data_IF_094428173364
#
_entry.id   IF_094428173364
#
_cell.length_a   1.000
_cell.length_b   1.000
_cell.length_c   1.000
_cell.angle_alpha   90.00
_cell.angle_beta   90.00
_cell.angle_gamma   90.00
#
_symmetry.space_group_name_H-M   'P 1'
#
loop_
_entity.id
_entity.type
_entity.pdbx_description
1 polymer ?
#
# COMPACT_ATOMS: atom_id res chain seq x y z
N UNK A 1 -6.10 16.97 8.34
CA UNK A 1 -5.50 17.10 6.80
C UNK A 1 -5.15 18.10 6.53
N UNK A 2 -5.94 19.16 6.78
CA UNK A 2 -5.45 20.62 6.62
C UNK A 2 -4.04 20.88 6.14
N UNK A 3 -3.62 20.29 7.62
CA UNK A 3 -2.03 21.39 7.73
C UNK A 3 -1.07 20.29 7.05
N UNK A 4 -1.05 19.01 6.85
CA UNK A 4 -0.72 18.30 5.99
C UNK A 4 -0.59 18.73 4.51
N UNK A 5 -2.09 18.85 4.25
CA UNK A 5 -2.40 19.34 2.67
C UNK A 5 -1.51 20.50 2.44
N UNK A 6 -1.80 21.69 3.33
CA UNK A 6 -1.11 23.26 3.29
C UNK A 6 0.43 22.79 3.15
N UNK A 7 1.05 22.16 4.07
CA UNK A 7 2.51 21.81 4.52
C UNK A 7 3.17 21.27 3.04
N UNK A 8 2.78 20.59 2.53
CA UNK A 8 2.98 20.01 1.05
C UNK A 8 2.69 20.40 0.05
N UNK A 9 1.46 22.07 0.12
CA UNK A 9 1.43 23.19 -1.16
C UNK A 9 0.48 21.68 -2.12
N UNK A 10 -0.12 21.26 -1.46
CA UNK A 10 -1.23 20.20 -2.00
C UNK A 10 -2.28 21.20 -3.42
N UNK A 11 -2.52 20.71 -4.47
CA UNK A 11 -2.88 22.19 -5.77
C UNK A 11 -4.42 20.76 -6.21
N UNK A 12 -4.12 19.67 -5.58
CA UNK A 12 -5.09 18.52 -5.69
C UNK A 12 -5.57 17.43 -4.88
N UNK A 13 -6.92 17.51 -4.20
CA UNK A 13 -7.18 16.37 -3.47
C UNK A 13 -8.18 15.68 -3.72
N UNK A 14 -7.29 14.07 -4.27
CA UNK A 14 -8.79 12.67 -4.46
C UNK A 14 -9.18 11.99 -2.88
N UNK A 15 -10.18 12.18 -3.63
CA UNK A 15 -11.10 11.60 -1.95
C UNK A 15 -12.12 11.09 -1.82
N UNK A 16 -13.03 10.54 -1.38
CA UNK A 16 -14.57 9.74 -1.43
C UNK A 16 -15.39 11.32 -0.71
N UNK A 17 -16.89 11.16 -1.55
CA UNK A 17 -17.52 12.28 -1.25
C UNK A 17 -17.57 12.27 0.45
N UNK A 18 -18.07 11.23 0.65
CA UNK A 18 -17.90 11.29 2.36
C UNK A 18 -17.26 12.36 3.16
N UNK A 19 -16.17 12.21 2.77
CA UNK A 19 -14.76 13.23 2.85
C UNK A 19 -14.97 14.60 2.87
N UNK A 20 -15.74 14.82 1.90
CA UNK A 20 -15.36 16.35 1.63
C UNK A 20 -15.46 17.08 2.14
N UNK A 21 -16.80 17.05 3.08
CA UNK A 21 -16.60 18.02 4.43
C UNK A 21 -15.38 18.28 5.13
N UNK A 22 -14.62 17.41 5.54
CA UNK A 22 -13.64 17.15 6.04
C UNK A 22 -12.22 18.54 5.52
N UNK A 23 -12.43 18.84 4.48
CA UNK A 23 -11.74 19.87 3.53
C UNK A 23 -12.09 20.87 3.35
N UNK A 24 -13.21 21.52 4.11
CA UNK A 24 -13.80 22.54 4.22
C UNK A 24 -13.05 23.84 4.54
N UNK A 25 -11.93 23.80 5.20
CA UNK A 25 -10.82 24.96 5.29
C UNK A 25 -9.29 24.64 4.44
N UNK A 26 -10.04 24.23 3.21
CA UNK A 26 -8.90 23.92 2.05
C UNK A 26 -9.71 24.30 0.97
N UNK A 27 -10.88 24.10 0.43
CA UNK A 27 -11.95 24.42 -0.63
C UNK A 27 -11.98 25.94 -0.24
N UNK A 28 -10.41 26.61 -1.48
CA UNK A 28 -9.92 27.60 -2.29
C UNK A 28 -9.85 27.23 -3.42
N UNK A 29 -10.31 28.52 -4.65
CA UNK A 29 -9.61 28.73 -5.71
C UNK A 29 -8.37 27.85 -6.60
N UNK A 30 -7.77 27.67 -5.40
CA UNK A 30 -6.09 26.94 -5.70
C UNK A 30 -6.13 25.81 -5.82
N UNK A 31 -7.38 24.99 -4.85
CA UNK A 31 -6.82 23.55 -4.64
C UNK A 31 -8.48 22.75 -5.51
N UNK A 32 -7.91 22.02 -6.52
CA UNK A 32 -8.95 20.86 -7.22
C UNK A 32 -9.27 19.90 -6.54
N UNK A 33 -10.40 19.42 -5.69
CA UNK A 33 -10.96 18.65 -4.98
C UNK A 33 -12.13 17.59 -6.29
N UNK A 34 -10.97 16.50 -6.23
CA UNK A 34 -11.77 15.29 -7.13
C UNK A 34 -12.46 14.43 -5.85
N UNK A 35 -13.78 14.06 -6.29
CA UNK A 35 -14.41 12.84 -5.55
C UNK A 35 -13.77 11.05 -6.63
N UNK A 36 -14.13 10.20 -6.11
CA UNK A 36 -13.76 8.80 -6.86
C UNK A 36 -15.14 8.18 -6.91
N UNK A 37 -16.21 8.69 -6.36
CA UNK A 37 -17.57 8.28 -6.09
C UNK A 37 -18.31 9.10 -5.78
N UNK A 38 -19.88 9.23 -5.92
CA UNK A 38 -21.27 10.12 -6.05
C UNK A 38 -21.11 10.82 -7.21
N UNK A 39 -22.13 11.29 -6.60
CA UNK A 39 -22.36 13.00 -7.67
C UNK A 39 -21.76 14.21 -7.04
N UNK A 40 -20.67 14.77 -7.48
CA UNK A 40 -19.57 15.36 -6.71
C UNK A 40 -20.69 16.96 -6.81
N UNK A 41 -20.11 17.24 -5.06
CA UNK A 41 -20.96 18.31 -4.62
C UNK A 41 -20.15 19.96 -5.61
N UNK A 42 -21.31 20.77 -4.97
CA UNK A 42 -20.78 21.90 -5.46
C UNK A 42 -19.18 22.74 -5.53
N UNK A 43 -18.45 22.95 -6.88
CA UNK A 43 -16.69 23.01 -6.39
C UNK A 43 -15.77 22.02 -6.56
N UNK A 44 -16.90 20.64 -6.36
CA UNK A 44 -15.93 19.40 -6.98
C UNK A 44 -15.63 18.90 -8.44
N UNK A 45 -14.99 17.84 -8.70
CA UNK A 45 -15.30 17.08 -9.37
C UNK A 45 -15.10 15.70 -9.66
N UNK A 46 -15.95 15.07 -10.34
CA UNK A 46 -15.55 13.84 -10.21
C UNK A 46 -14.47 13.24 -11.31
N UNK A 47 -13.95 12.08 -10.64
CA UNK A 47 -12.83 11.10 -11.37
C UNK A 47 -12.98 10.99 -12.78
N UNK A 48 -13.85 10.85 -13.11
CA UNK A 48 -14.65 10.54 -14.49
C UNK A 48 -13.44 12.07 -15.46
N UNK A 49 -12.89 12.61 -15.04
CA UNK A 49 -12.30 13.61 -15.30
C UNK A 49 -10.58 13.51 -15.98
N UNK A 50 -10.60 12.47 -15.24
CA UNK A 50 -9.13 11.66 -15.65
C UNK A 50 -9.23 10.59 -17.13
N UNK A 51 -10.58 9.88 -17.51
CA UNK A 51 -10.77 9.41 -18.18
C UNK A 51 -11.34 10.05 -19.69
N UNK A 52 -11.71 11.12 -19.13
CA UNK A 52 -12.30 12.28 -20.36
C UNK A 52 -10.93 12.86 -20.73
N UNK A 53 -9.62 12.37 -20.16
CA UNK A 53 -9.03 13.45 -20.70
C UNK A 53 -7.86 12.98 -22.11
N UNK A 54 -7.65 13.60 -22.98
CA UNK A 54 -6.74 13.26 -24.04
C UNK A 54 -5.63 12.94 -24.13
N UNK A 55 -4.86 11.67 -23.90
CA UNK A 55 -3.49 11.92 -23.59
C UNK A 55 -2.23 12.33 -24.74
N UNK A 56 -3.35 12.57 -25.58
CA UNK A 56 -2.23 13.35 -26.76
C UNK A 56 -2.34 14.82 -26.47
N UNK A 57 -3.22 15.31 -25.68
CA UNK A 57 -3.15 16.80 -25.13
C UNK A 57 -2.06 16.86 -24.18
N UNK A 58 -1.42 15.71 -23.50
CA UNK A 58 -0.42 15.72 -22.49
C UNK A 58 0.67 16.18 -22.52
N UNK A 59 1.23 17.43 -21.72
CA UNK A 59 2.56 18.35 -22.06
C UNK A 59 3.83 17.63 -21.51
N UNK A 60 4.77 17.19 -22.76
CA UNK A 60 5.55 16.74 -22.32
C UNK A 60 6.49 17.75 -21.19
N UNK A 61 6.91 16.67 -20.51
CA UNK A 61 7.33 16.91 -18.42
C UNK A 61 9.00 16.20 -19.00
N UNK A 62 10.04 17.10 -18.19
CA UNK A 62 11.36 16.50 -18.28
C UNK A 62 11.00 16.30 -16.96
N UNK A 63 11.68 14.85 -16.83
CA UNK A 63 11.59 14.04 -15.61
C UNK A 63 13.26 13.95 -15.23
N UNK A 64 13.63 14.28 -13.97
CA UNK A 64 14.41 13.86 -13.62
C UNK A 64 14.95 12.81 -12.44
N UNK A 65 15.55 11.63 -12.29
CA UNK A 65 16.01 10.88 -11.18
C UNK A 65 15.91 11.54 -9.40
N UNK A 66 16.40 12.66 -9.58
CA UNK A 66 16.21 13.24 -8.19
C UNK A 66 14.72 14.34 -7.61
N UNK A 67 14.25 14.11 -9.11
CA UNK A 67 12.47 14.78 -8.57
C UNK A 67 11.53 14.02 -7.67
N UNK A 68 11.27 14.89 -6.61
CA UNK A 68 10.17 13.75 -5.88
C UNK A 68 8.70 13.47 -6.41
N UNK A 69 8.57 12.20 -5.80
CA UNK A 69 7.48 11.64 -6.43
C UNK A 69 6.57 11.22 -5.08
N UNK A 70 6.78 10.72 -4.21
CA UNK A 70 6.19 10.26 -2.88
C UNK A 70 6.24 11.48 -2.01
N UNK A 71 5.58 11.60 -1.56
CA UNK A 71 5.59 12.55 -0.15
C UNK A 71 5.13 12.49 1.17
N UNK A 72 5.18 10.82 1.59
CA UNK A 72 4.93 10.06 2.73
C UNK A 72 4.85 11.02 4.31
N UNK A 73 4.01 11.41 5.18
CA UNK A 73 4.36 12.18 6.46
C UNK A 73 4.67 11.15 7.44
N UNK A 74 6.11 10.93 8.23
CA UNK A 74 6.46 10.22 9.43
C UNK A 74 6.48 11.39 10.49
N UNK A 75 6.29 10.61 11.81
CA UNK A 75 6.56 10.99 13.18
C UNK A 75 7.51 11.51 13.13
N UNK A 76 8.89 10.71 12.33
CA UNK A 76 10.20 11.05 12.42
C UNK A 76 10.61 10.55 13.65
N UNK A 77 12.16 10.78 13.84
CA UNK A 77 13.14 10.25 15.41
C UNK A 77 12.39 11.23 16.00
N UNK A 78 12.05 12.86 16.19
CA UNK A 78 11.24 13.33 17.12
C UNK A 78 10.53 14.74 16.52
N UNK A 79 9.54 15.21 17.45
CA UNK A 79 8.90 16.28 17.15
C UNK A 79 7.30 16.10 16.35
N UNK A 80 7.34 16.88 15.81
CA UNK A 80 6.06 17.03 14.75
C UNK A 80 6.18 16.22 13.64
N UNK A 81 5.02 15.80 12.69
CA UNK A 81 4.67 14.80 11.52
C UNK A 81 5.77 15.84 10.76
N UNK A 82 6.65 15.23 9.61
CA UNK A 82 7.41 15.65 8.76
C UNK A 82 7.50 15.03 7.01
N UNK A 83 7.13 16.01 6.35
CA UNK A 83 6.64 15.27 4.91
C UNK A 83 8.24 14.66 4.40
N UNK A 84 8.45 13.61 3.85
CA UNK A 84 9.72 12.80 3.68
C UNK A 84 9.58 12.44 2.36
N UNK A 85 10.28 13.44 1.35
CA UNK A 85 10.65 13.45 -0.07
C UNK A 85 11.19 12.09 -0.24
N UNK A 86 10.40 11.20 -1.57
CA UNK A 86 11.46 10.40 -1.81
C UNK A 86 11.49 10.38 -3.27
N UNK A 87 12.86 10.15 -4.38
CA UNK A 87 12.56 10.75 -5.61
C UNK A 87 12.28 9.49 -6.24
N UNK A 88 12.61 9.61 -7.33
CA UNK A 88 11.89 8.51 -8.52
C UNK A 88 13.01 7.53 -8.44
N UNK A 89 14.58 8.29 -8.16
CA UNK A 89 15.77 7.38 -8.19
C UNK A 89 15.56 6.18 -6.98
N UNK A 90 14.92 7.22 -5.78
CA UNK A 90 15.02 6.15 -4.55
C UNK A 90 13.99 5.00 -4.85
N UNK A 91 12.72 5.55 -4.85
CA UNK A 91 11.61 4.42 -4.93
C UNK A 91 12.18 3.46 -5.58
N UNK A 92 12.63 3.86 -6.98
CA UNK A 92 13.35 2.73 -8.47
C UNK A 92 14.46 1.83 -7.34
N UNK A 93 14.87 2.33 -6.81
CA UNK A 93 16.60 1.77 -6.49
C UNK A 93 15.99 0.65 -5.25
N UNK A 94 14.69 1.26 -4.47
CA UNK A 94 14.09 0.36 -3.43
C UNK A 94 13.62 -0.85 -4.09
N UNK A 95 12.93 -0.70 -5.32
CA UNK A 95 12.17 -1.45 -5.67
C UNK A 95 12.95 -2.42 -6.57
N UNK A 96 13.80 -2.43 -6.54
CA UNK A 96 15.08 -2.93 -7.36
C UNK A 96 15.48 -4.05 -6.75
N UNK A 97 16.09 -3.18 -5.49
CA UNK A 97 16.47 -4.82 -4.26
C UNK A 97 15.80 -5.16 -3.54
N UNK A 98 14.02 -4.92 -3.89
CA UNK A 98 13.55 -6.04 -3.52
C UNK A 98 13.09 -6.98 -4.65
N UNK A 99 13.04 -6.96 -5.49
CA UNK A 99 12.25 -8.07 -6.58
C UNK A 99 13.00 -8.03 -7.98
N UNK A 100 13.83 -7.15 -8.53
CA UNK A 100 14.66 -7.52 -9.13
C UNK A 100 16.04 -8.58 -8.91
N UNK A 101 16.83 -8.91 -10.28
CA UNK A 101 17.85 -9.66 -10.11
C UNK A 101 17.43 -10.90 -10.46
N UNK A 102 18.68 -12.16 -10.92
CA UNK A 102 18.34 -13.69 -10.97
C UNK A 102 17.71 -13.88 -9.61
N UNK A 103 18.06 -13.96 -8.73
CA UNK A 103 18.22 -14.83 -7.23
C UNK A 103 16.90 -12.99 -6.17
N UNK A 104 15.98 -12.58 -6.61
CA UNK A 104 15.40 -11.37 -6.12
C UNK A 104 15.37 -11.95 -4.24
N UNK A 105 15.69 -10.45 -3.73
CA UNK A 105 15.38 -10.74 -2.33
C UNK A 105 13.53 -11.13 -1.69
N UNK A 106 12.74 -10.40 -2.77
CA UNK A 106 11.57 -10.79 -2.70
C UNK A 106 10.79 -11.42 -3.67
N UNK A 107 10.51 -12.87 -3.65
CA UNK A 107 10.27 -13.29 -5.14
C UNK A 107 9.00 -13.25 -5.43
N UNK A 108 8.35 -12.20 -6.13
CA UNK A 108 7.08 -12.10 -7.09
C UNK A 108 7.29 -12.42 -8.69
N UNK A 109 6.28 -13.26 -9.12
CA UNK A 109 6.11 -13.98 -10.08
C UNK A 109 4.58 -12.91 -10.81
N UNK A 110 4.55 -12.91 -12.52
CA UNK A 110 3.29 -12.35 -12.91
C UNK A 110 2.16 -12.95 -12.82
N UNK A 111 2.03 -14.82 -11.93
CA UNK A 111 1.04 -15.54 -11.50
C UNK A 111 0.57 -15.08 -10.34
N UNK A 112 1.50 -14.21 -9.68
CA UNK A 112 0.93 -14.11 -8.19
C UNK A 112 -0.47 -13.44 -8.24
N UNK A 113 -1.24 -13.30 -7.02
CA UNK A 113 -1.75 -12.57 -6.54
C UNK A 113 -1.52 -11.89 -5.01
N UNK A 114 -1.56 -10.72 -5.48
CA UNK A 114 -0.76 -10.03 -3.79
C UNK A 114 -1.96 -9.66 -2.92
N UNK A 115 -2.59 -9.54 -2.20
CA UNK A 115 -3.82 -9.13 -1.27
C UNK A 115 -3.14 -7.64 -0.67
N UNK A 116 -3.14 -6.89 -1.42
CA UNK A 116 -3.44 -5.22 -0.52
C UNK A 116 -4.76 -4.93 0.24
N UNK A 117 -4.25 -5.15 1.64
CA UNK A 117 -5.56 -4.81 2.48
C UNK A 117 -4.48 -3.42 3.40
N UNK A 118 -2.79 -3.76 3.03
CA UNK A 118 -2.59 -2.54 4.13
C UNK A 118 -3.07 -1.19 3.61
N UNK A 119 -2.77 0.04 4.63
CA UNK A 119 -3.39 1.09 3.69
C UNK A 119 -2.43 1.51 2.62
N UNK A 120 -2.67 1.89 1.49
CA UNK A 120 -1.52 2.15 0.77
C UNK A 120 -1.44 4.06 0.81
N UNK A 121 -1.78 4.87 1.71
CA UNK A 121 -1.09 5.78 2.28
C UNK A 121 0.10 5.63 3.31
N UNK A 122 0.15 5.07 3.58
CA UNK A 122 1.59 4.24 4.19
C UNK A 122 2.56 3.30 2.92
N UNK A 123 3.59 4.15 3.52
CA UNK A 123 4.75 4.13 2.21
C UNK A 123 5.29 2.19 2.01
N UNK A 124 5.01 1.58 3.04
CA UNK A 124 5.18 -0.08 3.40
C UNK A 124 4.18 -0.86 1.90
N UNK A 125 2.69 -0.18 2.19
CA UNK A 125 2.34 -0.91 1.26
C UNK A 125 2.00 -0.01 -0.29
N UNK A 126 2.37 1.10 -0.34
CA UNK A 126 2.82 1.98 -1.31
C UNK A 126 3.94 1.20 -2.47
N UNK A 127 5.10 1.23 -1.16
CA UNK A 127 6.28 0.31 -1.98
C UNK A 127 6.27 -1.36 -2.23
N UNK A 128 6.28 -2.01 -0.93
CA UNK A 128 6.82 -3.25 -0.95
C UNK A 128 5.59 -3.91 -1.47
N UNK A 129 4.23 -3.48 -1.48
CA UNK A 129 2.94 -4.50 -2.05
C UNK A 129 3.14 -3.59 -3.91
N UNK A 130 2.37 -2.39 -3.62
CA UNK A 130 1.91 -2.01 -4.95
C UNK A 130 2.94 -1.85 -5.91
N UNK A 131 4.02 -1.41 -5.70
CA UNK A 131 5.20 -0.49 -6.39
C UNK A 131 5.89 -1.98 -6.96
N UNK A 132 5.94 -2.86 -6.36
CA UNK A 132 6.89 -4.41 -5.86
C UNK A 132 5.65 -5.39 -7.13
N UNK A 133 4.20 -5.26 -7.11
CA UNK A 133 3.53 -6.11 -7.81
C UNK A 133 3.55 -6.11 -8.68
N UNK A 134 3.44 -4.38 -9.43
CA UNK A 134 3.64 -3.68 -10.69
C UNK A 134 4.68 -3.97 -11.43
N UNK A 135 5.62 -4.27 -10.70
CA UNK A 135 7.50 -4.43 -11.62
C UNK A 135 7.16 -6.02 -11.64
N UNK A 136 6.64 -7.03 -10.72
CA UNK A 136 6.89 -8.36 -11.23
C UNK A 136 5.61 -8.69 -12.28
N UNK A 137 4.82 -7.94 -12.18
CA UNK A 137 3.69 -8.23 -13.49
C UNK A 137 2.79 -8.92 -12.78
N UNK A 138 3.07 -8.73 -11.09
CA UNK A 138 1.83 -9.57 -10.31
C UNK A 138 0.14 -8.76 -10.33
N UNK A 139 -1.00 -9.75 -9.97
CA UNK A 139 -1.82 -9.11 -9.64
C UNK A 139 -2.31 -8.72 -8.18
N UNK A 140 -2.66 -6.96 -8.25
CA UNK A 140 -2.71 -6.94 -6.71
C UNK A 140 -4.08 -6.52 -6.83
N UNK A 141 -4.57 -7.67 -5.42
CA UNK A 141 -6.29 -7.67 -4.78
C UNK A 141 -6.07 -6.53 -3.83
N UNK A 142 -6.93 -5.46 -4.01
CA UNK A 142 -7.18 -4.37 -3.24
C UNK A 142 -8.33 -4.53 -2.53
N UNK A 143 -8.21 -4.78 -1.02
CA UNK A 143 -8.95 -5.22 0.34
C UNK A 143 -9.07 -3.59 0.60
N UNK A 144 -10.46 -2.58 0.36
CA UNK A 144 -10.50 -1.22 1.00
C UNK A 144 -10.76 -1.19 2.67
N UNK A 145 -11.07 -2.29 3.34
CA UNK A 145 -11.26 -2.28 4.75
C UNK A 145 -11.38 -3.55 5.49
N UNK A 146 -9.73 -3.71 6.25
CA UNK A 146 -10.00 -5.33 6.67
C UNK A 146 -11.03 -6.02 7.73
N UNK A 147 -11.74 -7.42 6.93
CA UNK A 147 -12.81 -7.66 8.00
C UNK A 147 -12.07 -8.87 7.64
N UNK A 148 -12.07 -10.34 8.55
CA UNK A 148 -11.58 -11.33 8.74
C UNK A 148 -11.99 -12.17 7.85
N UNK A 149 -13.72 -12.22 7.97
CA UNK A 149 -14.20 -13.36 7.26
C UNK A 149 -14.23 -12.59 5.62
N UNK A 150 -14.62 -11.46 5.41
CA UNK A 150 -14.03 -11.23 3.58
C UNK A 150 -12.39 -11.75 3.20
N UNK A 151 -11.95 -11.13 4.41
CA UNK A 151 -10.47 -11.54 3.91
C UNK A 151 -10.11 -13.15 3.64
N UNK A 152 -10.45 -13.63 4.18
CA UNK A 152 -10.56 -15.58 3.98
C UNK A 152 -11.05 -15.47 3.22
N UNK A 153 -12.30 -14.91 2.66
CA UNK A 153 -13.30 -15.35 1.25
C UNK A 153 -12.28 -14.97 -0.22
N UNK A 154 -12.07 -14.00 0.09
CA UNK A 154 -10.86 -12.98 -1.00
C UNK A 154 -9.64 -14.28 -1.54
N UNK A 155 -9.25 -14.78 -0.18
CA UNK A 155 -8.09 -15.43 -0.09
C UNK A 155 -8.46 -16.99 -1.05
N UNK A 156 -9.32 -17.28 -0.62
CA UNK A 156 -10.08 -18.68 -1.30
C UNK A 156 -10.77 -18.30 -2.81
N UNK A 157 -11.35 -16.91 -3.13
CA UNK A 157 -12.34 -17.26 -3.94
C UNK A 157 -10.79 -16.63 -5.32
N UNK A 158 -9.73 -15.81 -4.99
CA UNK A 158 -9.13 -15.05 -5.94
C UNK A 158 -7.83 -15.77 -5.71
N UNK A 159 -7.28 -17.42 -4.68
CA UNK A 159 -6.16 -17.69 -5.31
C UNK A 159 -4.76 -16.91 -5.04
N UNK A 160 -5.68 -15.69 -3.53
CA UNK A 160 -4.11 -15.38 -3.22
C UNK A 160 -2.93 -16.28 -3.04
N UNK A 161 -2.10 -15.87 -3.31
CA UNK A 161 -0.23 -16.15 -3.01
C UNK A 161 0.41 -15.56 -2.39
N UNK A 162 0.16 -14.43 -2.44
CA UNK A 162 1.19 -13.81 -1.45
C UNK A 162 0.25 -12.91 -0.46
N UNK A 163 0.31 -12.73 0.69
CA UNK A 163 -0.50 -12.14 2.39
C UNK A 163 0.70 -10.95 2.80
N UNK A 164 1.07 -9.71 2.56
CA UNK A 164 1.33 -8.92 3.01
C UNK A 164 0.77 -8.33 4.27
N UNK A 165 0.88 -8.48 5.29
CA UNK A 165 -0.33 -8.54 6.86
C UNK A 165 0.80 -7.36 7.44
N UNK A 166 0.24 -7.23 8.99
CA UNK A 166 1.08 -6.41 10.28
C UNK A 166 0.32 -7.32 11.46
N UNK A 167 1.11 -7.31 12.60
CA UNK A 167 0.85 -8.11 13.67
C UNK A 167 -0.72 -7.65 14.55
N UNK A 168 -1.39 -7.44 14.26
CA UNK A 168 -2.71 -7.30 14.39
C UNK A 168 -3.33 -8.09 13.76
N UNK A 169 -3.39 -8.33 12.30
CA UNK A 169 -4.19 -9.47 11.61
C UNK A 169 -3.55 -10.43 11.37
N UNK A 170 -2.56 -10.96 12.28
CA UNK A 170 -2.03 -12.12 12.35
C UNK A 170 -2.45 -12.36 13.71
N UNK A 171 -2.46 -11.87 14.54
CA UNK A 171 -3.24 -12.10 15.51
C UNK A 171 -4.62 -12.71 15.46
N UNK A 172 -5.62 -11.64 14.59
CA UNK A 172 -6.99 -11.83 14.47
C UNK A 172 -7.49 -13.41 13.73
N UNK A 173 -6.28 -13.83 12.91
CA UNK A 173 -6.20 -14.93 12.14
C UNK A 173 -6.27 -16.47 12.94
N UNK A 174 -4.91 -16.02 13.82
CA UNK A 174 -4.92 -17.16 14.84
C UNK A 174 -5.75 -17.68 15.50
N UNK A 175 -6.36 -16.45 16.36
CA UNK A 175 -7.37 -16.45 17.36
C UNK A 175 -9.00 -16.98 16.78
N UNK A 176 -9.02 -17.42 15.78
CA UNK A 176 -10.04 -17.07 15.11
C UNK A 176 -10.41 -18.75 14.49
N UNK A 177 -11.27 -19.58 14.63
CA UNK A 177 -11.52 -21.05 14.55
C UNK A 177 -12.05 -20.87 12.97
N UNK A 178 -12.86 -19.38 12.31
CA UNK A 178 -13.42 -19.72 11.42
C UNK A 178 -12.61 -20.08 10.06
N UNK A 179 -11.05 -19.79 10.22
CA UNK A 179 -9.89 -20.14 9.12
C UNK A 179 -10.15 -21.37 8.52
N UNK A 180 -10.80 -22.28 9.78
CA UNK A 180 -11.05 -23.92 9.32
C UNK A 180 -11.66 -24.14 8.38
N UNK A 181 -12.58 -22.84 7.88
CA UNK A 181 -13.78 -23.34 6.96
C UNK A 181 -13.27 -22.80 5.62
N UNK A 182 -12.17 -22.08 5.20
CA UNK A 182 -11.16 -21.53 4.34
C UNK A 182 -10.41 -22.39 3.33
N UNK A 183 -10.08 -22.82 2.25
CA UNK A 183 -9.22 -22.84 1.84
C UNK A 183 -8.10 -21.52 1.42
N UNK A 184 -7.46 -21.76 2.88
CA UNK A 184 -5.82 -20.78 2.09
C UNK A 184 -4.94 -21.52 1.96
N UNK A 185 -4.69 -22.66 1.04
CA UNK A 185 -3.65 -23.27 0.62
C UNK A 185 -2.50 -22.83 -0.45
N UNK A 186 -4.31 -21.77 -1.54
CA UNK A 186 -2.38 -20.94 -2.60
C UNK A 186 -1.83 -19.98 -1.98
N UNK A 187 -1.97 -20.02 -0.52
CA UNK A 187 -1.10 -18.27 0.07
C UNK A 187 0.48 -19.44 0.14
N UNK A 188 1.54 -18.80 -0.74
CA UNK A 188 2.67 -19.03 -0.81
C UNK A 188 3.79 -18.43 0.23
N UNK A 189 3.42 -17.20 0.28
CA UNK A 189 4.18 -16.10 1.19
C UNK A 189 3.54 -15.27 1.98
N UNK A 190 3.84 -15.08 3.37
CA UNK A 190 3.12 -14.92 4.22
C UNK A 190 4.13 -13.27 4.96
N UNK A 191 3.85 -11.92 4.89
CA UNK A 191 5.29 -11.13 4.98
C UNK A 191 4.63 -10.08 5.93
N UNK A 192 4.91 -10.50 7.50
CA UNK A 192 4.82 -9.09 8.44
C UNK A 192 6.11 -8.19 8.42
N UNK A 193 5.55 -7.04 8.31
CA UNK A 193 6.29 -5.43 8.70
C UNK A 193 5.45 -4.94 9.68
N UNK A 194 6.30 -3.55 9.77
CA UNK A 194 5.74 -2.09 10.53
C UNK A 194 6.17 -2.80 12.59
N UNK A 195 6.03 -4.07 12.81
CA UNK A 195 6.01 -4.03 14.22
C UNK A 195 6.75 -5.81 14.89
N UNK A 196 7.31 -5.72 15.22
CA UNK A 196 7.92 -7.50 15.56
C UNK A 196 6.70 -8.28 15.91
N UNK A 197 6.42 -9.66 14.99
CA UNK A 197 5.96 -10.73 16.09
C UNK A 197 6.67 -11.61 16.74
N UNK A 198 5.81 -11.77 17.64
CA UNK A 198 6.14 -12.70 18.83
C UNK A 198 6.19 -14.33 18.04
N UNK A 199 7.16 -15.11 18.96
CA UNK A 199 7.80 -16.53 18.25
C UNK A 199 6.05 -17.47 18.58
N UNK A 200 5.25 -17.11 19.59
CA UNK A 200 3.96 -17.65 19.34
C UNK A 200 3.44 -17.97 18.57
N UNK A 201 3.23 -16.36 18.48
CA UNK A 201 2.00 -15.88 17.09
C UNK A 201 2.39 -16.44 15.14
N UNK A 202 4.07 -16.12 15.69
CA UNK A 202 4.30 -16.97 14.42
C UNK A 202 4.17 -18.63 14.17
N UNK A 203 4.59 -19.28 15.61
CA UNK A 203 4.30 -20.68 15.41
C UNK A 203 2.55 -20.75 15.15
N UNK A 204 1.94 -20.42 15.74
CA UNK A 204 0.40 -20.34 15.22
C UNK A 204 0.01 -20.15 13.32
N UNK A 205 0.91 -19.08 13.38
CA UNK A 205 0.62 -19.31 11.86
C UNK A 205 1.00 -20.12 11.10
N UNK A 206 2.48 -20.75 11.14
CA UNK A 206 2.85 -21.23 10.64
C UNK A 206 2.15 -22.59 10.14
N UNK A 207 1.38 -23.16 11.79
CA UNK A 207 0.67 -24.37 11.84
C UNK A 207 -0.67 -24.16 11.05
N UNK A 208 -1.22 -23.01 10.73
CA UNK A 208 -2.49 -22.45 10.11
C UNK A 208 -1.79 -22.43 8.24
N UNK A 209 -0.39 -21.87 7.72
CA UNK A 209 -0.20 -22.01 6.71
C UNK A 209 1.23 -22.81 6.35
N UNK A 210 1.30 -24.40 6.71
CA UNK A 210 2.20 -24.58 6.57
C UNK A 210 2.93 -25.32 5.22
N UNK A 211 2.02 -24.21 4.01
CA UNK A 211 2.98 -24.49 2.65
C UNK A 211 3.66 -23.03 2.42
N UNK A 212 3.11 -22.02 3.45
CA UNK A 212 3.44 -20.90 2.96
C UNK A 212 5.13 -20.62 3.83
N UNK A 213 5.62 -19.92 3.34
CA UNK A 213 7.26 -19.07 3.60
C UNK A 213 6.70 -18.01 4.40
N UNK A 214 7.18 -17.93 6.08
CA UNK A 214 7.09 -16.70 6.48
C UNK A 214 7.94 -15.82 7.07
N UNK A 215 8.23 -14.33 7.03
CA UNK A 215 8.82 -13.52 6.73
C UNK A 215 8.04 -12.32 7.39
N UNK A 216 9.81 -11.75 7.99
CA UNK A 216 9.49 -9.80 8.69
C UNK A 216 10.24 -8.89 7.94
N UNK A 217 9.78 -7.63 7.56
CA UNK A 217 10.54 -6.68 6.77
C UNK A 217 10.50 -5.90 7.89
N UNK A 218 12.24 -5.32 8.06
CA UNK A 218 12.14 -3.80 8.84
C UNK A 218 12.45 -2.78 7.71
N UNK A 219 11.87 -1.98 7.99
CA UNK A 219 11.08 -0.54 7.47
C UNK A 219 11.03 0.90 7.92
N UNK A 220 11.54 1.65 7.90
CA UNK A 220 11.21 3.23 8.26
C UNK A 220 10.54 4.41 6.62
N UNK A 221 9.68 5.13 6.91
CA UNK A 221 9.66 5.99 5.85
C UNK A 221 10.93 6.52 5.22
N UNK A 222 11.61 7.27 6.37
CA UNK A 222 12.81 7.87 6.13
C UNK A 222 13.84 6.81 4.88
N UNK A 223 13.67 5.81 5.02
CA UNK A 223 14.56 4.93 4.21
C UNK A 223 14.10 4.24 2.95
N UNK A 224 13.29 4.69 2.08
CA UNK A 224 12.73 4.70 1.27
C UNK A 224 11.68 3.22 0.76
N UNK A 225 11.30 2.28 1.74
CA UNK A 225 11.19 2.41 3.51
C UNK A 225 12.16 1.36 3.59
N UNK A 226 12.74 0.39 2.98
CA UNK A 226 12.68 -0.99 3.36
C UNK A 226 14.07 -1.21 3.51
N UNK A 227 14.95 -1.74 4.68
CA UNK A 227 16.23 -2.02 5.22
C UNK A 227 16.64 -3.21 5.17
N UNK A 228 15.63 -4.31 5.69
CA UNK A 228 16.32 -5.90 5.36
C UNK A 228 14.69 -6.34 5.08
N UNK A 229 14.86 -7.11 4.58
CA UNK A 229 14.04 -8.48 4.35
C UNK A 229 14.46 -9.91 5.03
N UNK A 230 13.42 -10.51 5.64
CA UNK A 230 14.14 -12.02 6.02
C UNK A 230 12.75 -12.84 5.99
N UNK A 231 13.27 -13.45 4.78
CA UNK A 231 11.88 -14.47 4.70
C UNK A 231 12.16 -16.27 4.60
#
# INVERSE_FOLDING_TARGET
>A
IAKQAKAAGARIIVTQAAYVEKLADLQSDDVIVITIDGVPKDGCKHISVLTEADETQCPSVEIQPDDVVALPYSSGTTGLPKGVMLTHKGLVSSVAQQVDGENPNLYFHSEDVIICVLPLFHIYSLNSVLLCALRAGAATLIMQKFNLTSFLELIQRYKVTIAPIVPPIVLDITKSPIISQYDVSSVRTIMSGAAPLGKDLEDALRDLFPQAIFGQGYGMTEAGPVLVMNL
#
